data_IF_022711736953
#
_entry.id   IF_022711736953
#
_cell.length_a   1.000
_cell.length_b   1.000
_cell.length_c   1.000
_cell.angle_alpha   90.00
_cell.angle_beta   90.00
_cell.angle_gamma   90.00
#
_symmetry.space_group_name_H-M   'P 1'
#
loop_
_entity.id
_entity.type
_entity.pdbx_description
1 polymer ?
#
# COMPACT_ATOMS: atom_id res chain seq x y z
N UNK A 1 21.96 -20.50 -10.84
CA UNK A 1 20.78 -21.81 -10.69
C UNK A 1 20.02 -21.19 -9.20
N UNK A 2 18.42 -21.26 -9.15
CA UNK A 2 17.84 -20.87 -8.28
C UNK A 2 17.26 -22.55 -7.41
N UNK A 3 17.82 -22.48 -6.00
CA UNK A 3 17.43 -23.55 -5.04
C UNK A 3 16.25 -23.03 -4.66
N UNK A 4 15.90 -22.06 -4.59
CA UNK A 4 14.52 -21.50 -4.06
C UNK A 4 13.06 -22.14 -3.97
N UNK A 5 12.43 -22.37 -3.32
CA UNK A 5 11.16 -23.93 -3.39
C UNK A 5 10.21 -22.82 -2.35
N UNK A 6 9.03 -22.54 -2.62
CA UNK A 6 8.10 -22.42 -2.00
C UNK A 6 7.50 -22.87 -0.59
N UNK A 7 7.91 -22.33 0.35
CA UNK A 7 7.04 -23.36 1.39
C UNK A 7 6.11 -22.68 2.36
N UNK A 8 5.03 -22.22 1.18
CA UNK A 8 3.67 -21.13 1.53
C UNK A 8 2.81 -22.28 2.26
N UNK A 9 2.94 -23.50 1.89
CA UNK A 9 1.75 -24.53 1.90
C UNK A 9 2.02 -25.27 3.67
N UNK A 10 3.23 -24.85 4.04
CA UNK A 10 3.32 -25.90 5.19
C UNK A 10 3.50 -24.28 6.18
N UNK A 11 2.83 -23.38 6.11
CA UNK A 11 2.99 -22.04 6.89
C UNK A 11 1.06 -21.88 7.17
N UNK A 12 1.28 -21.34 8.68
CA UNK A 12 -0.57 -20.56 8.71
C UNK A 12 -0.95 -20.30 7.26
N UNK A 13 -2.75 -20.96 7.13
CA UNK A 13 -2.96 -19.60 6.40
C UNK A 13 -3.05 -18.35 6.15
N UNK A 14 -3.51 -17.24 5.28
CA UNK A 14 -4.24 -16.24 5.61
C UNK A 14 -5.39 -16.15 6.42
N UNK A 15 -6.60 -17.25 5.67
CA UNK A 15 -7.27 -17.48 6.56
C UNK A 15 -7.28 -17.87 7.58
N UNK A 16 -6.68 -19.01 8.32
CA UNK A 16 -6.40 -18.76 9.55
C UNK A 16 -6.18 -17.33 10.21
N UNK A 17 -5.21 -16.89 9.61
CA UNK A 17 -4.97 -15.28 10.51
C UNK A 17 -5.86 -14.66 10.38
N UNK A 18 -6.99 -14.25 9.59
CA UNK A 18 -7.96 -13.99 9.32
C UNK A 18 -8.75 -13.69 10.35
N UNK A 19 -8.95 -15.44 10.55
CA UNK A 19 -10.20 -15.85 11.41
C UNK A 19 -9.49 -15.55 13.23
N UNK A 20 -7.98 -15.55 13.19
CA UNK A 20 -7.30 -15.22 14.25
C UNK A 20 -8.06 -13.63 14.88
N UNK A 21 -7.93 -12.57 14.19
CA UNK A 21 -8.04 -11.11 14.70
C UNK A 21 -9.55 -11.30 13.99
N UNK A 22 -10.59 -11.71 13.30
CA UNK A 22 -11.56 -11.18 13.05
C UNK A 22 -11.64 -10.57 11.87
N UNK A 23 -10.68 -10.52 10.92
CA UNK A 23 -10.75 -9.52 10.38
C UNK A 23 -10.10 -9.59 9.09
N UNK A 24 -10.57 -9.27 7.29
CA UNK A 24 -9.91 -9.46 6.40
C UNK A 24 -9.02 -8.70 5.71
N UNK A 25 -8.00 -9.06 5.62
CA UNK A 25 -6.83 -8.19 4.85
C UNK A 25 -7.76 -7.59 3.60
N UNK A 26 -7.02 -6.08 3.27
CA UNK A 26 -7.25 -5.32 2.04
C UNK A 26 -6.38 -4.29 1.71
N UNK A 27 -6.19 -3.73 0.81
CA UNK A 27 -5.33 -2.87 0.34
C UNK A 27 -6.21 -1.58 -0.09
N UNK A 28 -6.03 -0.16 0.25
CA UNK A 28 -6.65 0.71 -0.30
C UNK A 28 -5.43 1.32 -0.58
N UNK A 29 -5.19 1.81 -1.97
CA UNK A 29 -4.40 2.51 -2.50
C UNK A 29 -4.66 3.93 -2.72
N UNK A 30 -4.30 4.74 -2.26
CA UNK A 30 -5.04 6.21 -2.42
C UNK A 30 -4.21 6.37 -3.65
N UNK A 31 -4.19 7.15 -4.66
CA UNK A 31 -3.21 7.94 -6.02
C UNK A 31 -4.22 9.67 -5.88
N UNK A 32 -3.05 10.25 -6.88
CA UNK A 32 -3.68 11.64 -6.96
C UNK A 32 -2.21 12.61 -6.74
N UNK A 33 -2.24 13.23 -7.17
CA UNK A 33 -0.98 14.62 -6.85
C UNK A 33 -0.91 14.95 -5.42
N UNK A 34 0.88 15.46 -5.46
CA UNK A 34 1.42 15.48 -4.79
C UNK A 34 0.70 16.79 -4.07
N UNK A 35 0.31 16.96 -2.71
CA UNK A 35 -0.31 17.54 -2.08
C UNK A 35 -2.01 17.68 -2.18
N UNK A 36 -2.32 16.60 -3.09
CA UNK A 36 -3.93 15.97 -2.99
C UNK A 36 -4.71 15.71 -1.63
N UNK A 37 -4.30 15.70 -0.54
CA UNK A 37 -4.74 15.19 0.49
C UNK A 37 -4.64 13.68 1.04
N UNK A 38 -3.67 12.92 0.36
CA UNK A 38 -3.51 11.46 0.44
C UNK A 38 -3.10 11.16 1.90
N UNK A 39 -2.32 11.96 2.07
CA UNK A 39 -1.75 11.49 4.21
C UNK A 39 -2.86 11.92 4.94
N UNK A 40 -3.72 12.94 4.61
CA UNK A 40 -4.59 13.31 5.90
C UNK A 40 -5.75 12.19 5.35
N UNK A 41 -6.05 12.30 4.39
CA UNK A 41 -7.13 11.25 4.07
C UNK A 41 -6.37 9.58 4.71
N UNK A 42 -5.50 9.30 4.19
CA UNK A 42 -5.45 7.90 4.79
C UNK A 42 -4.88 7.68 6.43
N UNK A 43 -4.75 9.03 7.02
CA UNK A 43 -4.31 9.48 8.51
C UNK A 43 -6.20 9.07 8.62
N UNK A 44 -6.80 9.77 8.54
CA UNK A 44 -8.33 10.09 8.87
C UNK A 44 -8.89 8.85 8.77
N UNK A 45 -8.99 7.89 7.73
CA UNK A 45 -9.05 6.50 7.71
C UNK A 45 -8.83 5.12 8.69
N UNK A 46 -7.37 5.73 8.83
CA UNK A 46 -7.20 4.65 10.03
C UNK A 46 -7.45 4.92 11.10
N UNK A 47 -7.69 6.32 11.55
CA UNK A 47 -8.06 6.49 12.98
C UNK A 47 -9.86 6.04 12.97
N UNK A 48 -10.14 6.32 12.18
CA UNK A 48 -12.17 5.84 11.95
C UNK A 48 -12.23 4.16 12.23
N UNK A 49 -11.08 3.65 11.48
CA UNK A 49 -11.50 2.01 11.44
C UNK A 49 -10.51 1.78 12.72
N UNK A 50 -9.66 2.10 13.32
CA UNK A 50 -8.73 2.03 14.47
C UNK A 50 -9.84 1.98 15.77
N UNK A 51 -11.02 3.75 15.67
CA UNK A 51 -11.79 3.48 16.63
C UNK A 51 -12.75 1.97 16.59
N UNK A 52 -13.05 1.51 15.56
CA UNK A 52 -14.01 0.59 15.35
C UNK A 52 -13.55 -0.71 15.72
N UNK A 53 -12.07 -0.47 15.99
CA UNK A 53 -11.73 -1.90 16.28
C UNK A 53 -10.84 -2.55 15.29
N UNK A 54 -10.69 -2.16 14.25
CA UNK A 54 -9.76 -2.94 12.94
C UNK A 54 -8.28 -2.27 12.99
N UNK A 55 -7.56 -3.21 13.29
CA UNK A 55 -5.54 -3.01 12.89
C UNK A 55 -5.75 -2.80 11.59
N UNK A 56 -4.88 -1.77 11.36
CA UNK A 56 -4.68 -0.43 10.22
C UNK A 56 -3.09 -0.67 10.17
N UNK A 57 -3.00 -0.99 8.88
CA UNK A 57 -1.31 -0.57 8.58
C UNK A 57 -0.88 0.75 7.53
N UNK A 58 -0.76 1.77 7.73
CA UNK A 58 -0.50 3.29 6.72
C UNK A 58 0.94 2.87 6.23
N UNK A 59 1.17 2.97 4.59
CA UNK A 59 2.32 2.80 4.23
C UNK A 59 2.43 4.02 3.34
N UNK A 60 3.26 5.17 4.35
CA UNK A 60 3.03 6.53 3.31
C UNK A 60 4.91 6.82 2.33
N UNK A 61 4.34 7.32 1.23
CA UNK A 61 5.67 6.82 0.38
C UNK A 61 6.90 7.75 1.01
N UNK A 62 6.66 9.32 1.64
CA UNK A 62 7.82 10.12 2.42
C UNK A 62 8.34 8.96 3.45
N UNK A 63 7.74 8.16 4.41
CA UNK A 63 7.99 7.68 5.70
C UNK A 63 9.12 6.41 4.74
N UNK A 64 8.47 5.42 4.35
CA UNK A 64 8.62 4.03 2.95
C UNK A 64 10.29 4.86 2.63
N UNK A 65 10.45 6.10 2.13
CA UNK A 65 11.80 6.48 1.61
C UNK A 65 12.94 7.32 3.12
N UNK A 66 12.31 7.00 3.69
CA UNK A 66 13.12 7.25 4.64
C UNK A 66 13.98 6.47 5.56
N UNK A 67 13.42 5.17 4.85
CA UNK A 67 13.40 4.33 5.67
C UNK A 67 14.15 2.84 4.88
N UNK A 68 12.98 1.97 4.71
CA UNK A 68 12.94 1.07 3.29
C UNK A 68 13.60 1.25 2.54
N UNK A 69 13.08 2.31 1.77
CA UNK A 69 13.55 2.72 0.35
C UNK A 69 14.78 3.94 0.37
N UNK A 70 15.01 4.26 1.40
CA UNK A 70 16.23 5.21 1.61
C UNK A 70 17.52 5.28 0.29
N UNK A 71 17.36 4.34 -0.15
CA UNK A 71 18.39 3.86 -1.34
C UNK A 71 18.16 4.44 -2.56
N UNK A 72 16.75 4.52 -2.68
CA UNK A 72 16.21 5.10 -4.11
C UNK A 72 16.09 6.59 -4.30
N UNK A 73 16.60 7.10 -5.13
CA UNK A 73 16.16 8.24 -6.26
C UNK A 73 15.03 8.47 -7.09
N UNK A 74 14.54 9.57 -7.52
CA UNK A 74 13.21 10.15 -7.59
C UNK A 74 13.53 9.85 -9.61
N UNK A 75 14.94 8.72 -9.82
CA UNK A 75 14.59 8.73 -11.68
C UNK A 75 13.00 7.36 -11.63
N UNK A 76 12.71 7.10 -12.92
CA UNK A 76 11.80 6.51 -13.28
C UNK A 76 12.15 5.47 -12.79
N UNK A 77 13.20 4.31 -12.92
CA UNK A 77 13.37 2.81 -12.36
C UNK A 77 12.84 3.06 -11.15
N UNK A 78 13.61 3.81 -10.20
CA UNK A 78 13.50 4.13 -8.70
C UNK A 78 12.49 4.31 -8.27
N UNK A 79 11.58 5.31 -8.88
CA UNK A 79 10.32 5.60 -8.46
C UNK A 79 9.17 4.03 -9.05
N UNK A 80 9.57 3.70 -9.97
CA UNK A 80 9.02 1.59 -10.39
C UNK A 80 9.19 0.77 -9.47
N UNK A 81 10.59 1.07 -8.67
CA UNK A 81 10.64 -0.18 -7.29
C UNK A 81 10.23 0.50 -6.35
N UNK A 82 10.47 2.14 -5.91
CA UNK A 82 9.59 2.19 -4.83
C UNK A 82 8.15 1.34 -4.49
N UNK A 83 7.73 1.63 -5.71
CA UNK A 83 6.32 1.46 -5.85
C UNK A 83 6.14 -0.34 -5.77
N UNK A 84 6.80 -0.91 -6.24
CA UNK A 84 7.19 -2.89 -6.58
C UNK A 84 7.30 -2.85 -4.54
N UNK A 85 8.24 -2.08 -4.45
CA UNK A 85 8.92 -2.67 -2.61
C UNK A 85 7.27 -2.28 -1.69
N UNK A 86 6.57 -1.39 -2.19
CA UNK A 86 5.73 -1.33 -1.11
C UNK A 86 4.83 -1.77 -1.22
N UNK A 87 4.35 -2.44 -2.22
CA UNK A 87 3.41 -3.40 -2.66
C UNK A 87 3.60 -4.63 -2.48
N UNK A 88 4.79 -5.10 -2.21
CA UNK A 88 5.42 -6.33 -1.77
C UNK A 88 5.28 -6.54 -0.61
N UNK A 89 5.45 -5.51 0.09
CA UNK A 89 5.72 -4.97 1.79
C UNK A 89 3.70 -5.14 2.22
N UNK A 90 3.02 -4.61 1.54
CA UNK A 90 1.35 -4.63 1.54
C UNK A 90 1.19 -5.74 1.71
N UNK A 91 1.61 -6.48 0.60
CA UNK A 91 0.79 -7.96 0.28
C UNK A 91 1.48 -8.90 1.65
N UNK A 92 2.73 -8.38 2.25
CA UNK A 92 2.75 -9.23 3.29
C UNK A 92 1.70 -8.90 4.59
N UNK A 93 1.47 -7.50 4.52
CA UNK A 93 0.03 -7.18 5.66
C UNK A 93 -1.17 -7.50 5.54
N UNK A 94 -1.40 -7.50 4.19
CA UNK A 94 -3.01 -8.23 3.76
C UNK A 94 -2.57 -9.47 4.30
N UNK A 95 -1.75 -10.53 3.55
CA UNK A 95 -2.00 -11.83 4.19
C UNK A 95 -1.82 -11.81 5.78
N UNK A 96 -1.88 -10.92 6.33
CA UNK A 96 -1.98 -11.12 8.35
C UNK A 96 -3.19 -10.80 8.30
N UNK A 97 -3.75 -10.57 7.20
CA UNK A 97 -5.60 -10.05 8.10
C UNK A 97 -5.03 -8.13 8.18
N UNK A 98 -4.86 -7.56 7.94
CA UNK A 98 -4.44 -6.36 8.22
C UNK A 98 -4.81 -5.20 7.01
N UNK A 99 -5.60 -4.42 7.25
CA UNK A 99 -6.32 -3.44 6.19
C UNK A 99 -4.87 -2.41 5.87
N UNK A 100 -4.16 -2.25 4.59
CA UNK A 100 -3.26 -1.56 4.38
C UNK A 100 -3.27 -0.56 3.64
N UNK A 101 -3.44 0.90 4.06
CA UNK A 101 -3.33 1.54 3.19
C UNK A 101 -2.29 2.49 2.51
N UNK A 102 -2.07 2.13 1.28
CA UNK A 102 -1.19 3.22 0.85
C UNK A 102 -1.13 4.20 -0.11
N UNK A 103 -0.03 5.07 0.62
CA UNK A 103 -0.52 6.45 0.24
C UNK A 103 0.71 7.16 -0.67
N UNK A 104 0.56 6.28 -2.29
CA UNK A 104 2.51 7.18 -3.08
C UNK A 104 1.74 7.74 -3.91
N UNK A 105 3.02 8.78 -4.57
CA UNK A 105 2.65 9.03 -6.23
C UNK A 105 2.76 8.33 -6.76
N UNK A 106 1.63 7.80 -7.72
CA UNK A 106 1.70 6.18 -8.50
C UNK A 106 0.98 7.54 -10.21
N UNK A 107 1.92 7.86 -10.69
CA UNK A 107 0.85 8.99 -11.92
C UNK A 107 0.65 8.10 -13.06
N UNK A 108 1.30 6.71 -13.24
CA UNK A 108 1.10 6.21 -14.75
C UNK A 108 -0.22 5.28 -13.98
N UNK A 109 -0.69 4.68 -15.15
CA UNK A 109 -1.37 3.21 -15.25
C UNK A 109 -0.39 1.94 -15.07
N UNK A 110 0.84 2.31 -15.41
CA UNK A 110 1.98 1.16 -15.79
C UNK A 110 2.29 1.01 -14.06
N UNK A 111 2.39 1.91 -13.57
CA UNK A 111 2.80 2.20 -12.12
C UNK A 111 1.77 1.61 -11.13
N UNK A 112 0.85 2.03 -11.42
CA UNK A 112 -0.68 1.19 -10.84
C UNK A 112 -1.15 0.09 -10.67
N UNK A 113 -0.87 -0.21 -11.96
CA UNK A 113 -1.05 -1.78 -12.80
C UNK A 113 -0.26 -2.72 -11.83
N UNK A 114 1.31 -2.16 -12.07
CA UNK A 114 2.53 -2.85 -11.31
C UNK A 114 2.05 -3.51 -9.48
N UNK A 115 1.02 -2.29 -9.08
CA UNK A 115 0.89 -2.77 -7.45
C UNK A 115 -0.34 -3.76 -7.63
N UNK A 116 -1.05 -3.59 -8.35
CA UNK A 116 -2.54 -3.71 -8.70
C UNK A 116 -2.24 -5.90 -8.68
N UNK A 117 -1.19 -5.76 -9.36
CA UNK A 117 -0.81 -6.78 -10.06
C UNK A 117 0.04 -7.61 -9.17
N UNK A 118 0.98 -7.09 -8.21
CA UNK A 118 1.44 -7.88 -6.40
C UNK A 118 0.51 -8.27 -5.47
N UNK A 119 -0.24 -7.36 -5.75
CA UNK A 119 -1.25 -7.14 -4.35
C UNK A 119 -2.13 -8.37 -4.74
N UNK A 120 -2.65 -8.19 -5.65
CA UNK A 120 -4.06 -9.34 -6.28
C UNK A 120 -5.16 -8.57 -6.60
N UNK A 121 -5.92 -8.78 -7.64
CA UNK A 121 -6.52 -7.96 -8.15
C UNK A 121 -7.72 -7.62 -6.64
N UNK A 122 -8.25 -8.55 -6.39
CA UNK A 122 -9.22 -9.51 -5.16
C UNK A 122 -9.25 -7.76 -4.25
N UNK A 123 -7.66 -7.78 -3.60
CA UNK A 123 -7.33 -7.37 -2.70
C UNK A 123 -6.95 -5.74 -2.56
N UNK A 124 -6.81 -5.53 -3.82
CA UNK A 124 -6.65 -4.28 -4.67
C UNK A 124 -7.52 -2.78 -4.91
N UNK A 125 -7.87 -2.05 -3.88
CA UNK A 125 -8.73 -1.10 -4.57
C UNK A 125 -8.12 0.24 -4.12
N UNK A 126 -8.73 0.75 -5.74
CA UNK A 126 -7.83 2.32 -6.22
C UNK A 126 -8.28 3.25 -5.68
N UNK A 127 -8.63 4.32 -4.92
CA UNK A 127 -8.78 5.43 -4.99
C UNK A 127 -8.17 6.54 -4.93
N UNK A 128 -9.00 7.30 -6.46
CA UNK A 128 -8.26 8.60 -6.50
C UNK A 128 -9.05 9.67 -6.35
N UNK A 129 -8.00 10.61 -5.52
CA UNK A 129 -7.93 11.92 -4.60
C UNK A 129 -7.95 12.73 -5.85
N UNK A 130 -9.49 13.55 -5.83
CA UNK A 130 -9.21 14.28 -7.32
C UNK A 130 -9.17 15.68 -6.93
N UNK A 131 -8.01 16.54 -6.46
CA UNK A 131 -7.66 17.73 -6.22
C UNK A 131 -7.29 18.51 -6.95
N UNK A 132 -7.65 19.71 -7.48
CA UNK A 132 -7.21 20.42 -8.56
C UNK A 132 -5.85 20.79 -8.38
N UNK A 133 -5.09 20.89 -9.44
CA UNK A 133 -3.51 21.17 -9.52
C UNK A 133 -3.55 22.66 -8.99
N UNK A 134 -4.50 23.33 -8.78
CA UNK A 134 -4.27 25.09 -8.20
C UNK A 134 -4.29 24.65 -6.55
N UNK A 135 -5.22 23.54 -6.13
CA UNK A 135 -5.17 23.70 -4.67
C UNK A 135 -4.06 22.69 -4.17
N UNK A 136 -3.22 21.64 -4.95
CA UNK A 136 -2.37 21.05 -4.66
C UNK A 136 -1.17 22.09 -4.53
N UNK A 137 -1.06 23.25 -5.41
CA UNK A 137 0.17 23.92 -5.53
C UNK A 137 0.00 24.65 -4.04
N UNK A 138 -1.42 25.28 -3.50
CA UNK A 138 -1.33 25.87 -2.29
C UNK A 138 -1.18 25.22 -0.86
N UNK A 139 -0.79 23.87 -1.12
CA UNK A 139 -0.28 22.84 -0.07
C UNK A 139 0.85 22.64 -0.26
#
# INVERSE_FOLDING_TARGET
>A
MNNLFSTTKELISREEKEKLISQKGLCIWLTGLSGSGKTTIAKNVSYELHRKGYLTQVLDGDNIRLGINKNLSFNIEDRLENVRRTAEIAKLFIQNGIITICCLVSPTEEIRGLAKKIIGQKDFFEVFIDTSIEECEKR
#
